data_IF_691170810864
#
_entry.id   IF_691170810864
#
_cell.length_a   1.000
_cell.length_b   1.000
_cell.length_c   1.000
_cell.angle_alpha   90.00
_cell.angle_beta   90.00
_cell.angle_gamma   90.00
#
_symmetry.space_group_name_H-M   'P 1'
#
loop_
_entity.id
_entity.type
_entity.pdbx_description
1 polymer ?
#
# COMPACT_ATOMS: atom_id res chain seq x y z
N UNK A 1 -11.61 -5.29 18.62
CA UNK A 1 -11.00 -4.08 17.84
C UNK A 1 -11.41 -4.00 16.63
N UNK A 2 -12.44 -3.44 16.00
CA UNK A 2 -12.76 -3.72 14.65
C UNK A 2 -11.92 -3.68 13.96
N UNK A 3 -11.82 -4.22 12.70
CA UNK A 3 -10.40 -4.63 11.18
C UNK A 3 -10.84 -2.98 10.89
N UNK A 4 -12.02 -2.59 10.89
CA UNK A 4 -11.64 -0.99 9.64
C UNK A 4 -11.03 -0.28 10.71
N UNK A 5 -10.92 -0.23 11.93
CA UNK A 5 -10.54 0.87 12.86
C UNK A 5 -8.92 0.49 13.14
N UNK A 6 -8.70 -0.58 12.84
CA UNK A 6 -7.12 -1.33 12.72
C UNK A 6 -7.14 -0.22 11.34
N UNK A 7 -7.81 -0.36 10.40
CA UNK A 7 -7.08 -0.48 9.27
C UNK A 7 -6.86 1.35 8.94
N UNK A 8 -7.87 1.99 9.77
CA UNK A 8 -8.21 3.11 9.96
C UNK A 8 -7.02 4.50 10.42
N UNK A 9 -6.76 3.46 11.67
CA UNK A 9 -5.60 3.80 12.04
C UNK A 9 -4.18 3.66 11.91
N UNK A 10 -3.60 2.70 10.64
CA UNK A 10 -2.77 2.82 9.96
C UNK A 10 -2.35 3.52 9.06
N UNK A 11 -3.50 4.04 8.24
CA UNK A 11 -3.29 4.85 7.41
C UNK A 11 -3.33 6.11 8.03
N UNK A 12 -4.04 6.58 9.03
CA UNK A 12 -3.69 8.03 9.56
C UNK A 12 -2.01 8.11 10.22
N UNK A 13 -1.53 7.25 10.49
CA UNK A 13 0.13 7.20 10.75
C UNK A 13 0.86 7.20 9.35
N UNK A 14 0.31 6.68 8.37
CA UNK A 14 0.80 6.59 7.41
C UNK A 14 1.06 8.37 6.50
N UNK A 15 0.28 8.42 6.73
CA UNK A 15 -0.15 9.71 5.92
C UNK A 15 0.17 10.94 7.01
N UNK A 16 0.63 10.92 8.31
CA UNK A 16 1.31 11.79 9.26
C UNK A 16 3.10 11.17 9.34
N UNK A 17 3.07 10.57 8.57
CA UNK A 17 4.32 9.98 7.81
C UNK A 17 4.77 10.76 7.18
N UNK A 18 4.01 10.53 5.92
CA UNK A 18 4.29 11.69 4.43
C UNK A 18 3.94 12.90 4.72
N UNK A 19 4.00 13.57 5.45
CA UNK A 19 3.28 15.28 5.68
C UNK A 19 2.20 15.33 5.63
N UNK A 20 1.27 14.43 5.01
CA UNK A 20 0.01 14.55 4.69
C UNK A 20 -1.38 15.15 6.41
N UNK A 21 -2.02 16.15 5.61
CA UNK A 21 -3.10 16.99 6.54
C UNK A 21 -4.28 15.29 7.04
N UNK A 22 -3.80 14.74 8.16
CA UNK A 22 -4.38 13.76 8.34
C UNK A 22 -6.33 14.10 8.51
N UNK A 23 -6.64 15.47 8.99
CA UNK A 23 -8.09 15.81 9.09
C UNK A 23 -8.51 15.72 7.75
N UNK A 24 -8.46 15.42 6.72
CA UNK A 24 -9.15 15.29 5.35
C UNK A 24 -8.91 13.84 5.17
N UNK A 25 -8.32 13.05 5.55
CA UNK A 25 -8.28 11.48 5.10
C UNK A 25 -9.06 10.16 5.79
N UNK A 26 -10.22 9.72 5.15
CA UNK A 26 -11.24 8.97 5.32
C UNK A 26 -10.79 7.91 4.43
N UNK A 27 -10.85 6.56 5.15
CA UNK A 27 -10.87 5.34 4.37
C UNK A 27 -12.15 5.04 4.23
N UNK A 28 -12.17 4.79 2.82
CA UNK A 28 -13.80 4.71 2.30
C UNK A 28 -13.83 3.23 2.34
N UNK A 29 -12.66 2.85 1.28
CA UNK A 29 -12.80 1.29 1.27
C UNK A 29 -11.38 0.63 1.51
N UNK A 30 -11.24 -0.61 2.18
CA UNK A 30 -9.70 -1.41 1.95
C UNK A 30 -10.33 -2.38 1.30
N UNK A 31 -9.06 -2.62 0.11
CA UNK A 31 -9.25 -4.10 -0.55
C UNK A 31 -7.29 -4.62 -0.18
N UNK A 32 -6.67 -5.67 0.14
CA UNK A 32 -6.02 -6.47 0.69
C UNK A 32 -5.71 -7.13 -0.92
N UNK A 33 -4.41 -6.27 -1.72
CA UNK A 33 -4.02 -6.84 -2.88
C UNK A 33 -3.50 -8.18 -2.44
N UNK A 34 -3.26 -9.19 -2.79
CA UNK A 34 -2.38 -10.26 -2.34
C UNK A 34 -1.62 -9.91 -3.78
N UNK A 35 -0.32 -10.06 -3.49
CA UNK A 35 0.84 -10.47 -4.56
C UNK A 35 0.81 -11.43 -5.11
N UNK A 36 0.95 -11.47 -6.71
CA UNK A 36 0.75 -12.55 -7.58
C UNK A 36 2.13 -13.27 -7.55
N UNK A 37 1.63 -14.77 -7.79
CA UNK A 37 3.10 -15.51 -7.63
C UNK A 37 4.26 -15.11 -8.08
N UNK A 38 4.16 -14.33 -9.11
CA UNK A 38 5.55 -14.05 -9.75
C UNK A 38 5.89 -12.41 -9.00
N UNK A 39 5.59 -11.93 -8.24
CA UNK A 39 5.28 -10.70 -7.17
C UNK A 39 5.82 -11.09 -5.77
N UNK A 40 5.06 -12.14 -5.53
CA UNK A 40 6.14 -13.08 -4.21
C UNK A 40 7.16 -12.99 -4.71
N UNK A 41 7.11 -13.90 -5.55
CA UNK A 41 9.00 -14.83 -6.12
C UNK A 41 10.20 -13.45 -6.07
N UNK A 42 9.51 -12.46 -6.84
CA UNK A 42 10.58 -11.20 -6.96
C UNK A 42 10.74 -10.52 -5.57
N UNK A 43 9.92 -10.52 -4.87
CA UNK A 43 10.12 -10.03 -3.61
C UNK A 43 10.96 -10.84 -2.48
N UNK A 44 10.74 -12.49 -2.63
CA UNK A 44 11.53 -12.91 -1.28
C UNK A 44 13.01 -13.46 -2.12
N UNK A 45 13.24 -12.96 -3.50
CA UNK A 45 14.21 -13.68 -3.70
C UNK A 45 15.37 -11.87 -3.97
N UNK A 46 14.79 -10.85 -3.47
CA UNK A 46 15.38 -9.46 -3.93
C UNK A 46 15.55 -8.82 -4.51
N UNK A 47 14.63 -9.31 -6.30
CA UNK A 47 15.24 -9.30 -7.46
C UNK A 47 14.43 -7.89 -7.95
N UNK A 48 15.37 -6.78 -8.00
CA UNK A 48 15.41 -5.85 -8.30
C UNK A 48 14.77 -5.37 -9.82
N UNK A 49 13.55 -5.36 -10.22
CA UNK A 49 13.29 -4.90 -11.97
C UNK A 49 12.94 -3.74 -12.17
N UNK A 50 13.35 -3.09 -13.11
CA UNK A 50 12.68 -1.83 -13.63
C UNK A 50 11.41 -1.91 -14.69
N UNK A 51 10.48 -1.55 -14.83
CA UNK A 51 9.54 -1.98 -15.65
C UNK A 51 9.52 -0.88 -16.81
N UNK A 52 10.26 -1.42 -17.91
CA UNK A 52 10.20 -0.46 -19.33
C UNK A 52 8.95 -0.60 -19.82
N UNK A 53 8.34 0.71 -19.78
CA UNK A 53 7.25 1.43 -20.83
C UNK A 53 7.86 1.65 -21.82
N UNK A 54 6.83 0.79 -22.86
CA UNK A 54 7.67 1.06 -24.66
C UNK A 54 6.47 2.21 -24.30
N UNK A 55 7.18 3.69 -25.02
CA UNK A 55 7.00 4.70 -25.40
C UNK A 55 5.59 4.49 -26.22
N UNK A 56 5.44 5.73 -26.86
CA UNK A 56 4.01 5.67 -27.06
C UNK A 56 4.01 5.65 -28.62
#
# INVERSE_FOLDING_TARGET
MDEQLIVAMAVACIAEENGVDTKHVVVRSFKEVQKSSLEQYIADKGISYHKYQLGE
#
